data_IF_679249993875
#
_entry.id   IF_679249993875
#
_cell.length_a   1.000
_cell.length_b   1.000
_cell.length_c   1.000
_cell.angle_alpha   90.00
_cell.angle_beta   90.00
_cell.angle_gamma   90.00
#
_symmetry.space_group_name_H-M   'P 1'
#
loop_
_entity.id
_entity.type
_entity.pdbx_description
1 polymer ?
#
# COMPACT_ATOMS: atom_id res chain seq x y z
N UNK A 1 11.63 -9.40 -9.56
CA UNK A 1 10.58 -8.69 -8.77
C UNK A 1 9.74 -7.36 -9.84
N UNK A 2 10.95 -6.60 -10.14
CA UNK A 2 10.11 -5.55 -10.67
C UNK A 2 10.06 -5.91 -11.99
N UNK A 3 11.02 -6.96 -12.55
CA UNK A 3 9.83 -7.38 -14.35
C UNK A 3 8.36 -8.01 -13.77
N UNK A 4 8.15 -8.83 -12.81
CA UNK A 4 7.03 -9.34 -12.63
C UNK A 4 6.12 -8.63 -12.80
N UNK A 5 6.28 -6.92 -11.70
CA UNK A 5 5.37 -6.41 -11.35
C UNK A 5 4.97 -5.53 -12.72
N UNK A 6 5.95 -5.44 -13.50
CA UNK A 6 5.58 -4.54 -15.16
C UNK A 6 4.61 -5.44 -15.76
N UNK A 7 5.09 -6.89 -16.30
CA UNK A 7 4.25 -7.91 -16.77
C UNK A 7 2.88 -8.14 -16.09
N UNK A 8 2.86 -7.68 -14.76
CA UNK A 8 1.65 -7.58 -14.15
C UNK A 8 0.88 -6.36 -14.67
N UNK A 9 1.24 -5.38 -14.43
CA UNK A 9 0.76 -3.66 -14.62
C UNK A 9 0.39 -4.08 -15.83
N UNK A 10 1.23 -4.41 -16.83
CA UNK A 10 0.86 -4.77 -18.50
C UNK A 10 -0.22 -5.34 -18.82
N UNK A 11 -0.58 -6.46 -18.26
CA UNK A 11 -1.48 -7.58 -18.72
C UNK A 11 -2.54 -6.61 -18.03
N UNK A 12 -2.70 -6.02 -16.65
CA UNK A 12 -4.01 -5.50 -16.06
C UNK A 12 -4.14 -4.43 -16.96
N UNK A 13 -3.63 -3.71 -17.67
CA UNK A 13 -3.63 -1.99 -18.14
C UNK A 13 -3.55 -2.27 -19.78
N UNK A 14 -3.71 -4.01 -20.18
CA UNK A 14 -3.65 -4.40 -21.53
C UNK A 14 -4.97 -3.36 -22.76
N UNK A 15 -5.55 -3.12 -22.14
CA UNK A 15 -7.00 -2.49 -22.35
C UNK A 15 -7.47 -1.03 -22.25
N UNK A 16 -6.43 -0.55 -21.74
CA UNK A 16 -6.35 1.18 -21.46
C UNK A 16 -6.49 1.12 -19.55
N UNK A 17 -6.42 2.11 -19.38
CA UNK A 17 -6.53 2.92 -17.86
C UNK A 17 -5.86 4.04 -17.48
N UNK A 18 -6.08 4.50 -16.13
CA UNK A 18 -5.96 5.68 -15.63
C UNK A 18 -3.92 5.45 -15.29
N UNK A 19 -2.98 5.95 -15.26
CA UNK A 19 -1.80 5.10 -15.06
C UNK A 19 -1.41 5.68 -13.75
N UNK A 20 -1.01 4.58 -13.06
CA UNK A 20 -0.54 4.90 -11.84
C UNK A 20 0.61 5.83 -11.37
N UNK A 21 0.11 6.91 -10.57
CA UNK A 21 1.08 8.09 -10.30
C UNK A 21 2.32 7.82 -9.82
N UNK A 22 2.64 6.60 -9.04
CA UNK A 22 3.83 5.81 -8.77
C UNK A 22 4.55 5.20 -9.64
N UNK A 23 5.56 5.04 -10.26
CA UNK A 23 6.43 4.19 -10.81
C UNK A 23 6.25 3.15 -10.10
N UNK A 24 6.44 1.82 -11.06
CA UNK A 24 6.82 0.48 -10.55
C UNK A 24 7.89 0.04 -9.25
N UNK A 25 9.16 1.19 -9.73
CA UNK A 25 10.35 1.44 -9.13
C UNK A 25 9.75 1.84 -7.53
N UNK A 26 8.67 2.70 -7.73
CA UNK A 26 8.69 3.55 -6.34
C UNK A 26 7.42 2.69 -5.76
N UNK A 27 6.55 2.14 -6.58
CA UNK A 27 5.52 1.13 -5.92
C UNK A 27 6.48 -0.13 -4.97
N UNK A 28 7.66 -0.34 -5.63
CA UNK A 28 8.16 -1.59 -5.17
C UNK A 28 8.82 -1.29 -4.01
N UNK A 29 9.66 -0.19 -3.62
CA UNK A 29 10.26 0.53 -3.03
C UNK A 29 9.71 0.92 -1.69
N UNK A 30 8.41 1.41 -1.90
CA UNK A 30 7.51 1.66 -1.07
C UNK A 30 7.14 0.67 -0.24
N UNK A 31 6.43 -0.78 -0.97
CA UNK A 31 6.33 -1.71 -0.02
C UNK A 31 7.19 -3.01 0.54
N UNK A 32 8.77 -2.67 -0.01
CA UNK A 32 9.89 -3.18 0.64
C UNK A 32 10.17 -2.35 2.20
N UNK A 33 9.60 -1.20 2.19
CA UNK A 33 9.97 0.01 3.40
C UNK A 33 9.19 -0.70 4.10
N UNK A 34 7.97 -0.43 4.13
CA UNK A 34 6.56 -1.29 4.70
C UNK A 34 7.49 -2.01 5.67
N UNK A 35 7.34 -3.44 4.58
CA UNK A 35 7.73 -4.39 5.01
C UNK A 35 9.31 -4.81 5.61
N UNK A 36 9.88 -3.84 5.61
CA UNK A 36 11.11 -3.99 6.34
C UNK A 36 11.16 -3.53 7.52
N UNK A 37 10.66 -2.27 7.91
CA UNK A 37 10.53 -1.04 8.67
C UNK A 37 9.33 -0.63 9.73
N UNK A 38 8.36 -1.30 8.62
CA UNK A 38 7.04 -0.99 9.58
C UNK A 38 6.54 0.90 9.52
N UNK A 39 6.75 1.39 8.75
CA UNK A 39 6.53 2.63 9.06
C UNK A 39 4.87 3.11 9.01
N UNK A 40 4.38 3.75 9.53
CA UNK A 40 2.46 4.47 9.31
C UNK A 40 2.74 4.51 8.00
N UNK A 41 1.29 3.97 7.50
CA UNK A 41 1.18 4.87 5.98
C UNK A 41 0.65 6.04 5.77
N UNK A 42 0.74 7.21 7.08
CA UNK A 42 0.96 8.38 6.33
C UNK A 42 2.09 9.09 6.35
N UNK A 43 3.23 8.26 6.88
CA UNK A 43 4.45 8.64 6.49
C UNK A 43 4.94 8.29 5.21
N UNK A 44 4.43 7.31 5.16
CA UNK A 44 4.87 6.97 3.00
C UNK A 44 3.94 7.75 2.23
N UNK A 45 3.10 7.79 3.02
CA UNK A 45 1.66 8.58 2.01
C UNK A 45 2.61 10.23 1.42
N UNK A 46 3.43 11.10 3.27
CA UNK A 46 4.42 11.87 2.74
C UNK A 46 5.47 11.78 2.24
N UNK A 47 6.25 10.89 2.40
CA UNK A 47 7.38 10.29 1.76
C UNK A 47 7.16 10.17 -0.06
N UNK A 48 6.20 9.67 -0.47
CA UNK A 48 5.76 9.26 -1.74
C UNK A 48 5.21 10.31 -2.57
N UNK A 49 4.41 11.32 -1.72
CA UNK A 49 3.86 12.60 -1.98
C UNK A 49 2.56 12.21 -2.78
N UNK A 50 1.90 11.35 -2.36
CA UNK A 50 0.50 10.22 -2.34
C UNK A 50 -0.37 10.30 -1.46
N UNK A 51 -1.98 10.03 -1.80
CA UNK A 51 -2.88 9.75 -0.88
C UNK A 51 -2.60 8.69 0.06
N UNK A 52 -2.96 7.96 1.27
CA UNK A 52 -2.99 7.21 2.31
C UNK A 52 -3.57 5.70 1.79
N UNK A 53 -4.65 6.38 1.42
CA UNK A 53 -5.25 5.33 0.47
C UNK A 53 -4.22 4.42 -0.97
N UNK A 54 -3.61 5.64 -1.79
CA UNK A 54 -2.67 5.20 -2.56
C UNK A 54 -1.61 4.12 -2.12
N UNK A 55 -1.34 4.72 -1.08
CA UNK A 55 -0.08 4.06 0.10
C UNK A 55 -0.69 2.46 0.26
N UNK A 56 -2.29 2.18 0.75
CA UNK A 56 -2.22 0.97 0.88
C UNK A 56 -2.72 0.20 -0.16
N UNK A 57 -3.73 0.87 -1.39
CA UNK A 57 -3.52 0.24 -2.31
C UNK A 57 -2.67 -0.77 -3.27
N UNK A 58 -1.03 0.37 -3.31
CA UNK A 58 0.00 -0.23 -3.68
C UNK A 58 0.59 -1.16 -2.98
N UNK A 59 0.57 -1.07 -1.48
CA UNK A 59 1.30 -1.96 -1.08
C UNK A 59 0.63 -3.31 -1.42
N UNK A 60 -1.03 -3.39 -1.00
CA UNK A 60 -1.45 -4.52 -1.24
C UNK A 60 -1.27 -5.48 -2.22
N UNK A 61 -1.37 -4.09 -3.71
CA UNK A 61 -1.23 -5.19 -4.94
C UNK A 61 -0.03 -5.43 -5.15
N UNK A 62 1.65 -4.67 -4.74
CA UNK A 62 2.48 -5.49 -4.91
C UNK A 62 2.70 -6.52 -3.98
N UNK A 63 2.15 -7.61 -3.14
CA UNK A 63 2.48 -8.05 -1.93
C UNK A 63 1.53 -8.95 -2.91
N UNK A 64 0.40 -8.79 -3.07
CA UNK A 64 -0.65 -9.74 -4.02
C UNK A 64 -0.19 -10.77 -4.91
N UNK A 65 0.87 -9.26 -5.81
CA UNK A 65 1.42 -9.81 -6.92
C UNK A 65 2.48 -10.57 -7.12
N UNK A 66 3.06 -10.34 -5.73
CA UNK A 66 4.45 -11.26 -5.79
C UNK A 66 4.11 -12.41 -5.04
N UNK A 67 3.12 -12.40 -4.15
CA UNK A 67 2.37 -13.91 -3.53
C UNK A 67 2.19 -14.86 -4.69
N UNK A 68 1.26 -13.88 -5.59
CA UNK A 68 0.51 -15.03 -6.88
C UNK A 68 1.94 -15.45 -7.97
N UNK A 69 2.83 -14.57 -7.96
CA UNK A 69 4.05 -14.80 -8.94
C UNK A 69 4.83 -16.33 -8.44
N UNK A 70 4.62 -16.40 -7.15
CA UNK A 70 5.79 -17.45 -6.41
C UNK A 70 6.68 -17.23 -6.86
N UNK A 71 7.44 -15.96 -7.05
CA UNK A 71 8.90 -15.50 -6.80
C UNK A 71 8.97 -15.30 -5.70
N UNK A 72 8.37 -14.69 -4.78
CA UNK A 72 8.98 -14.47 -3.75
C UNK A 72 8.20 -14.74 -2.29
N UNK A 73 8.83 -15.20 -1.24
CA UNK A 73 8.27 -15.49 -0.11
C UNK A 73 8.25 -14.58 1.14
N UNK A 74 6.48 -13.72 1.07
CA UNK A 74 6.45 -12.65 2.13
C UNK A 74 6.62 -13.34 3.59
N UNK A 75 5.96 -14.90 3.66
CA UNK A 75 5.97 -14.89 5.04
C UNK A 75 7.31 -15.54 5.60
N UNK A 76 8.49 -15.09 5.03
CA UNK A 76 10.05 -15.68 5.63
C UNK A 76 11.20 -14.50 5.58
N UNK A 77 10.17 -13.35 5.48
CA UNK A 77 10.41 -11.75 5.85
C UNK A 77 10.80 -11.34 7.16
N UNK A 78 11.95 -12.55 7.88
CA UNK A 78 12.47 -12.26 8.91
C UNK A 78 13.15 -11.05 9.09
N UNK A 79 12.95 -9.51 9.68
CA UNK A 79 13.83 -8.79 10.58
C UNK A 79 14.56 -9.72 10.83
N UNK A 80 15.99 -9.39 11.31
CA UNK A 80 17.14 -9.69 12.32
C UNK A 80 16.66 -9.66 13.64
N UNK A 81 16.40 -10.50 14.15
CA UNK A 81 16.65 -10.88 15.71
C UNK A 81 15.90 -9.69 16.29
N UNK A 82 14.97 -8.95 16.66
CA UNK A 82 14.47 -8.18 18.20
C UNK A 82 12.93 -8.95 18.09
N UNK A 83 12.43 -9.82 18.98
CA UNK A 83 10.91 -9.89 19.55
C UNK A 83 10.38 -8.64 20.05
N UNK A 84 9.43 -7.96 19.17
CA UNK A 84 9.07 -6.69 19.63
C UNK A 84 7.35 -7.31 18.61
N UNK A 85 6.85 -7.58 20.24
CA UNK A 85 5.60 -7.65 20.19
C UNK A 85 4.60 -5.83 19.96
N UNK A 86 4.26 -5.53 18.52
CA UNK A 86 3.52 -4.18 18.44
C UNK A 86 2.43 -4.29 18.43
N UNK A 87 1.27 -3.95 19.21
CA UNK A 87 -0.45 -3.97 19.21
C UNK A 87 -0.53 -3.43 17.71
N UNK A 88 -0.88 -3.99 16.71
CA UNK A 88 -1.30 -2.66 15.31
C UNK A 88 -2.43 -3.15 15.49
N UNK A 89 -3.66 -3.08 16.15
CA UNK A 89 -5.21 -2.32 15.95
C UNK A 89 -5.81 -1.19 15.29
N UNK A 90 -5.70 -1.40 13.91
CA UNK A 90 -6.12 0.13 12.93
C UNK A 90 -7.53 -0.17 12.95
N UNK A 91 -7.89 0.94 13.74
CA UNK A 91 -9.50 1.18 14.09
C UNK A 91 -10.20 1.65 13.26
N UNK A 92 -11.00 1.90 11.95
CA UNK A 92 -11.30 2.46 11.24
C UNK A 92 -12.09 3.84 11.94
N UNK A 93 -11.69 4.84 11.01
CA UNK A 93 -11.75 6.56 11.96
C UNK A 93 -12.98 6.54 11.46
N UNK A 94 -14.00 6.72 12.46
CA UNK A 94 -15.43 7.00 12.59
C UNK A 94 -15.60 8.43 11.60
N UNK A 95 -15.83 8.54 10.53
CA UNK A 95 -16.35 9.85 9.89
C UNK A 95 -17.48 10.99 11.09
N UNK A 96 -16.96 12.05 11.50
CA UNK A 96 -17.94 12.76 11.89
C UNK A 96 -18.96 12.94 11.11
N UNK A 97 -20.48 12.97 11.96
CA UNK A 97 -21.72 13.23 11.55
C UNK A 97 -21.90 14.64 11.28
N UNK A 98 -22.36 14.80 9.88
CA UNK A 98 -22.60 16.31 9.79
C UNK A 98 -23.76 16.54 11.01
N UNK A 99 -23.36 17.91 11.31
CA UNK A 99 -24.99 18.49 12.04
C UNK A 99 -26.01 18.76 11.10
N UNK A 100 -27.21 18.36 10.96
CA UNK A 100 -28.36 18.57 10.36
C UNK A 100 -28.54 20.43 10.73
N UNK A 101 -27.90 21.18 9.73
CA UNK A 101 -28.52 22.49 9.65
C UNK A 101 -29.93 22.50 9.49
N UNK A 102 -30.69 22.98 10.54
CA UNK A 102 -32.09 23.48 10.54
C UNK A 102 -32.12 24.51 9.89
N UNK A 103 -32.54 24.62 8.75
CA UNK A 103 -32.92 26.04 7.85
C UNK A 103 -34.49 26.36 8.43
N UNK A 104 -34.04 27.14 9.09
CA UNK A 104 -35.60 27.88 9.55
C UNK A 104 -35.62 29.12 8.38
N UNK A 105 -36.71 28.70 7.61
CA UNK A 105 -37.18 29.55 7.03
C UNK A 105 -38.15 30.53 7.32
#
# INVERSE_FOLDING_TARGET
MLDCLTDAYQEQHRKGGHPRRLSMEEQLIMTLRYLRYYPTQCLLAFDFGVGVATVNETITWVEDTLRSSGLFDLDHLEAPSATVAINVTESPIQRPKKPKQELFW
#
